data_IF_662347786008
#
_entry.id   IF_662347786008
#
_cell.length_a   1.000
_cell.length_b   1.000
_cell.length_c   1.000
_cell.angle_alpha   90.00
_cell.angle_beta   90.00
_cell.angle_gamma   90.00
#
_symmetry.space_group_name_H-M   'P 1'
#
loop_
_entity.id
_entity.type
_entity.pdbx_description
1 polymer ?
#
# COMPACT_ATOMS: atom_id res chain seq x y z
N UNK A 1 4.07 -9.29 15.83
CA UNK A 1 4.46 -9.79 14.60
C UNK A 1 5.47 -7.90 14.22
N UNK A 2 5.74 -8.33 13.07
CA UNK A 2 6.99 -7.24 13.19
C UNK A 2 6.66 -6.46 11.81
N UNK A 3 6.73 -4.86 11.72
CA UNK A 3 6.43 -4.03 11.02
C UNK A 3 6.40 -4.27 9.32
N UNK A 4 7.52 -5.35 8.87
CA UNK A 4 7.54 -5.57 7.38
C UNK A 4 6.21 -6.99 7.53
N UNK A 5 5.85 -7.90 8.61
CA UNK A 5 4.39 -8.87 8.79
C UNK A 5 3.30 -7.98 8.56
N UNK A 6 3.13 -7.15 9.10
CA UNK A 6 2.35 -6.07 9.34
C UNK A 6 2.06 -5.72 7.83
N UNK A 7 2.69 -5.54 7.59
CA UNK A 7 3.11 -4.81 5.79
C UNK A 7 3.00 -5.88 4.90
N UNK A 8 3.02 -7.03 4.99
CA UNK A 8 3.09 -7.40 3.84
C UNK A 8 1.64 -8.30 4.09
N UNK A 9 1.22 -8.53 4.95
CA UNK A 9 0.20 -9.21 5.04
C UNK A 9 -1.07 -8.02 5.32
N UNK A 10 -0.93 -6.59 5.09
CA UNK A 10 -1.88 -5.36 4.83
C UNK A 10 -2.01 -5.76 3.57
N UNK A 11 -0.82 -5.74 2.58
CA UNK A 11 -0.79 -6.00 1.24
C UNK A 11 -1.69 -7.20 0.37
N UNK A 12 -1.50 -8.13 0.91
CA UNK A 12 -1.50 -9.25 0.79
C UNK A 12 -2.93 -10.34 0.85
N UNK A 13 -3.61 -10.98 0.21
CA UNK A 13 -4.22 -12.28 0.77
C UNK A 13 -3.75 -13.26 0.56
N UNK A 14 -3.02 -14.71 1.14
CA UNK A 14 -2.68 -15.75 0.79
C UNK A 14 -3.43 -17.01 0.77
N UNK A 15 -2.86 -18.35 0.07
CA UNK A 15 -3.20 -19.00 0.23
C UNK A 15 -3.16 -20.38 1.37
N UNK A 16 -3.42 -21.18 1.43
CA UNK A 16 -2.42 -22.51 2.82
C UNK A 16 -1.19 -22.40 2.89
N UNK A 17 -0.68 -22.38 1.79
CA UNK A 17 0.82 -22.31 1.79
C UNK A 17 1.43 -21.09 2.06
N UNK A 18 0.94 -20.25 2.31
CA UNK A 18 1.15 -18.80 2.11
C UNK A 18 1.95 -18.44 1.10
N UNK A 19 1.12 -18.53 0.28
CA UNK A 19 1.05 -18.04 -1.10
C UNK A 19 0.82 -17.05 -1.48
N UNK A 20 0.98 -15.62 -2.35
CA UNK A 20 0.24 -14.50 -2.55
C UNK A 20 -1.25 -15.14 -3.43
N UNK A 21 -2.09 -14.93 -3.39
CA UNK A 21 -3.71 -15.03 -4.15
C UNK A 21 -3.79 -14.39 -4.61
N UNK A 22 -3.72 -13.30 -3.99
CA UNK A 22 -4.34 -11.57 -4.49
C UNK A 22 -3.81 -10.65 -4.04
N UNK A 23 -3.97 -9.23 -4.19
CA UNK A 23 -4.01 -7.72 -3.39
C UNK A 23 -5.09 -8.15 -2.30
N UNK A 24 -5.30 -6.78 -1.50
CA UNK A 24 -6.05 -6.61 -0.92
C UNK A 24 -7.09 -5.55 -0.85
N UNK A 25 -6.98 -5.08 -2.06
CA UNK A 25 -7.86 -3.75 -2.84
C UNK A 25 -9.53 -4.54 -2.71
N UNK A 26 -10.71 -3.88 -2.51
CA UNK A 26 -11.75 -4.25 -2.59
C UNK A 26 -12.12 -5.26 -3.84
N UNK A 27 -11.37 -4.71 -5.15
CA UNK A 27 -11.32 -5.47 -6.10
C UNK A 27 -9.89 -6.09 -6.40
N UNK A 28 -9.62 -7.05 -5.94
CA UNK A 28 -8.29 -7.83 -5.60
C UNK A 28 -7.73 -7.87 -7.70
N UNK A 29 -6.37 -7.30 -7.52
CA UNK A 29 -5.52 -7.84 -8.41
C UNK A 29 -4.64 -9.53 -8.02
N UNK A 30 -4.22 -9.77 -9.12
CA UNK A 30 -3.44 -10.99 -8.47
C UNK A 30 -1.95 -10.89 -7.46
N UNK A 31 -1.64 -9.45 -7.79
CA UNK A 31 -0.47 -9.23 -6.88
C UNK A 31 0.51 -9.39 -7.85
N UNK A 32 1.95 -8.88 -7.34
CA UNK A 32 3.29 -9.05 -8.36
C UNK A 32 3.72 -10.85 -7.64
N UNK A 33 4.45 -11.38 -8.75
CA UNK A 33 4.82 -12.31 -8.60
C UNK A 33 6.05 -12.77 -6.90
N UNK A 34 6.28 -11.88 -6.55
CA UNK A 34 7.50 -12.01 -6.14
C UNK A 34 7.18 -10.50 -4.83
N UNK A 35 7.00 -10.39 -3.56
CA UNK A 35 7.16 -9.72 -2.89
C UNK A 35 8.68 -9.25 -1.74
N UNK A 36 8.98 -8.43 -1.30
CA UNK A 36 10.08 -8.73 -0.43
C UNK A 36 9.51 -6.88 0.69
N UNK A 37 9.47 -7.81 1.69
CA UNK A 37 9.67 -6.25 2.41
C UNK A 37 10.78 -6.30 3.64
N UNK A 38 11.58 -5.15 3.69
CA UNK A 38 12.72 -5.21 4.29
C UNK A 38 12.48 -4.21 5.71
N UNK A 39 12.90 -4.64 6.76
CA UNK A 39 12.43 -4.12 8.30
C UNK A 39 14.04 -4.09 8.37
N UNK A 40 14.78 -3.00 10.20
CA UNK A 40 15.79 -2.69 10.26
C UNK A 40 15.60 -4.05 11.68
N UNK A 41 14.71 -5.02 11.76
CA UNK A 41 14.62 -6.47 12.49
C UNK A 41 14.64 -7.33 11.92
N UNK A 42 14.33 -7.18 9.95
CA UNK A 42 13.70 -8.76 9.72
C UNK A 42 13.25 -8.42 8.28
N UNK A 43 13.32 -9.07 7.49
CA UNK A 43 12.73 -8.92 5.96
C UNK A 43 11.55 -10.17 6.08
N UNK A 44 10.19 -9.86 5.37
CA UNK A 44 9.62 -10.62 4.93
C UNK A 44 9.15 -10.52 3.21
N UNK A 45 8.82 -12.13 2.99
CA UNK A 45 8.27 -12.07 1.90
C UNK A 45 7.36 -13.10 1.85
N UNK A 46 7.03 -12.96 0.16
CA UNK A 46 5.71 -14.07 -0.52
C UNK A 46 6.20 -13.69 -1.88
N UNK A 47 5.69 -15.18 -1.91
CA UNK A 47 5.87 -15.52 -3.68
C UNK A 47 3.99 -15.91 -3.99
N UNK A 48 3.77 -15.44 -5.42
CA UNK A 48 2.63 -15.61 -5.81
C UNK A 48 2.04 -17.31 -5.89
N UNK A 49 0.73 -17.65 -5.86
CA UNK A 49 1.01 -19.11 -5.63
C UNK A 49 0.50 -19.71 -7.19
N UNK A 50 0.96 -19.38 -8.37
CA UNK A 50 1.11 -19.45 -9.84
C UNK A 50 2.27 -19.41 -10.12
N UNK A 51 3.68 -19.07 -9.75
CA UNK A 51 4.82 -18.77 -9.90
C UNK A 51 5.43 -20.76 -9.65
N UNK A 52 6.12 -21.32 -10.95
CA UNK A 52 6.77 -22.49 -10.74
C UNK A 52 7.17 -22.81 -8.93
N UNK A 53 6.81 -24.06 -8.49
CA UNK A 53 7.31 -24.79 -7.09
C UNK A 53 8.95 -24.18 -6.97
N UNK A 54 9.74 -25.22 -7.99
CA UNK A 54 11.15 -24.63 -8.25
C UNK A 54 11.45 -23.00 -8.44
N UNK A 55 11.00 -22.19 -8.97
CA UNK A 55 11.10 -21.17 -8.62
C UNK A 55 11.02 -20.25 -7.66
N UNK A 56 9.48 -20.46 -6.97
CA UNK A 56 9.62 -20.12 -5.18
C UNK A 56 10.23 -20.71 -4.68
N UNK A 57 10.96 -21.96 -4.63
CA UNK A 57 11.37 -22.43 -3.38
C UNK A 57 13.09 -21.57 -3.84
N UNK A 58 13.77 -21.37 -4.83
CA UNK A 58 14.89 -20.51 -5.29
C UNK A 58 14.18 -19.06 -4.32
N UNK A 59 13.56 -18.40 -4.80
CA UNK A 59 12.86 -16.95 -3.87
C UNK A 59 13.09 -17.33 -2.32
N UNK A 60 12.62 -18.26 -2.23
CA UNK A 60 12.30 -18.84 -0.25
C UNK A 60 13.69 -18.50 0.20
N UNK A 61 14.84 -19.71 -0.79
CA UNK A 61 16.22 -19.56 -0.62
C UNK A 61 16.65 -18.35 -0.10
N UNK A 62 16.95 -17.65 -1.45
CA UNK A 62 17.71 -16.02 -1.30
C UNK A 62 16.79 -15.21 -0.57
N UNK A 63 15.85 -14.58 -0.18
CA UNK A 63 14.85 -14.20 0.94
C UNK A 63 15.48 -14.52 1.96
N UNK A 64 14.95 -15.74 2.43
CA UNK A 64 15.68 -16.40 3.71
C UNK A 64 16.36 -15.92 3.86
N UNK A 65 17.68 -15.61 3.28
CA UNK A 65 19.45 -14.78 3.36
C UNK A 65 19.43 -13.46 3.46
N UNK A 66 18.41 -12.66 3.35
CA UNK A 66 18.85 -11.19 3.18
C UNK A 66 19.08 -11.01 4.49
N UNK A 67 20.05 -10.13 5.18
CA UNK A 67 19.97 -9.46 6.04
C UNK A 67 19.10 -8.57 6.76
N UNK A 68 18.85 -8.38 7.81
CA UNK A 68 18.00 -7.16 8.23
C UNK A 68 18.36 -5.51 7.99
N UNK A 69 17.68 -4.84 7.39
CA UNK A 69 18.22 -3.70 6.65
C UNK A 69 19.12 -2.65 7.23
N UNK A 70 20.27 -2.19 6.80
CA UNK A 70 20.65 -1.08 7.62
C UNK A 70 20.72 0.28 7.41
N UNK A 71 20.85 0.49 5.90
CA UNK A 71 20.46 1.89 5.06
C UNK A 71 19.43 1.45 4.14
N UNK A 72 18.16 1.91 4.03
CA UNK A 72 16.99 1.62 3.14
C UNK A 72 17.48 2.18 1.64
N UNK A 73 18.16 2.50 1.45
CA UNK A 73 18.90 2.98 0.26
C UNK A 73 19.54 2.13 -0.59
N UNK A 74 19.87 1.07 0.06
CA UNK A 74 20.91 -0.02 0.04
C UNK A 74 20.00 -0.93 -1.09
N UNK A 75 20.16 -1.62 -1.94
CA UNK A 75 19.29 -2.43 -2.90
C UNK A 75 19.63 -3.88 -2.25
N UNK A 76 18.49 -5.07 -1.94
CA UNK A 76 18.22 -6.12 -1.92
C UNK A 76 19.85 -6.97 -2.49
N UNK A 77 20.72 -7.80 -1.54
CA UNK A 77 21.66 -8.31 -1.74
C UNK A 77 21.70 -9.31 -2.99
N UNK A 78 20.56 -9.66 -3.14
CA UNK A 78 19.90 -10.77 -4.51
C UNK A 78 18.94 -9.95 -4.76
N UNK A 79 18.85 -8.44 -5.44
CA UNK A 79 18.22 -7.81 -6.08
C UNK A 79 18.34 -8.72 -8.17
N UNK A 80 19.59 -9.00 -8.46
CA UNK A 80 19.69 -9.30 -9.37
C UNK A 80 19.14 -10.92 -9.99
N UNK A 81 19.27 -11.49 -8.94
CA UNK A 81 18.78 -12.79 -8.88
C UNK A 81 16.99 -12.62 -9.07
N UNK A 82 16.75 -11.94 -8.50
CA UNK A 82 15.25 -11.87 -7.98
C UNK A 82 14.38 -11.28 -9.79
N UNK A 83 15.38 -10.45 -10.24
CA UNK A 83 14.85 -9.86 -11.59
C UNK A 83 14.55 -11.19 -12.19
N UNK A 84 15.92 -11.71 -12.59
CA UNK A 84 15.51 -13.04 -13.47
C UNK A 84 14.48 -13.76 -13.04
N UNK A 85 14.24 -14.87 -11.88
CA UNK A 85 13.57 -15.55 -11.36
C UNK A 85 12.09 -14.95 -11.61
N UNK A 86 11.59 -13.73 -10.78
CA UNK A 86 10.23 -13.12 -10.96
C UNK A 86 9.96 -13.18 -12.26
N UNK A 87 10.55 -12.28 -13.01
CA UNK A 87 10.45 -11.47 -14.14
C UNK A 87 9.83 -10.03 -13.92
N UNK A 88 9.39 -9.37 -15.06
CA UNK A 88 8.56 -8.18 -14.85
C UNK A 88 9.16 -7.08 -14.22
N UNK A 89 8.11 -5.87 -14.45
CA UNK A 89 8.62 -4.73 -13.44
C UNK A 89 8.57 -4.56 -12.28
N UNK A 90 9.95 -4.21 -11.53
CA UNK A 90 10.51 -3.62 -10.48
C UNK A 90 9.55 -2.25 -9.73
N UNK A 91 8.87 -2.60 -9.10
CA UNK A 91 7.97 -1.32 -7.89
C UNK A 91 9.24 -1.46 -6.75
N UNK A 92 9.39 -0.05 -6.38
CA UNK A 92 10.04 -0.33 -5.08
C UNK A 92 10.29 1.04 -4.42
N UNK A 93 9.69 1.55 -3.40
CA UNK A 93 9.70 2.53 -2.15
C UNK A 93 9.46 2.40 -0.97
N UNK A 94 10.09 3.18 -0.49
CA UNK A 94 10.03 3.06 1.63
C UNK A 94 8.18 2.96 1.68
N UNK A 95 8.17 2.45 3.17
CA UNK A 95 6.82 2.38 3.40
C UNK A 95 6.59 2.91 4.74
N UNK A 96 5.78 3.69 5.25
CA UNK A 96 5.61 4.83 6.58
C UNK A 96 4.75 3.97 7.13
N UNK A 97 4.91 4.77 8.47
CA UNK A 97 4.05 4.42 9.10
C UNK A 97 3.55 5.62 9.82
N UNK A 98 2.25 5.70 10.59
CA UNK A 98 2.07 7.30 11.18
C UNK A 98 2.74 6.86 12.55
N UNK A 99 3.42 8.34 13.18
CA UNK A 99 3.85 8.15 14.38
C UNK A 99 2.68 8.01 15.23
N UNK A 100 2.70 7.41 16.73
CA UNK A 100 2.08 7.04 17.52
C UNK A 100 0.80 8.45 18.10
N UNK A 101 1.49 9.52 17.67
CA UNK A 101 0.31 10.56 17.81
C UNK A 101 0.46 11.39 16.60
N UNK A 102 -0.72 11.76 16.05
CA UNK A 102 -1.05 12.78 15.04
C UNK A 102 -1.69 13.45 15.19
N UNK A 103 -1.26 14.56 15.29
CA UNK A 103 -2.53 15.86 15.23
C UNK A 103 -3.47 15.74 14.23
N UNK A 104 -4.80 16.17 14.51
CA UNK A 104 -6.25 16.31 13.58
C UNK A 104 -5.91 17.10 13.05
N UNK A 105 -5.79 17.58 11.61
CA UNK A 105 -5.87 18.50 10.91
C UNK A 105 -7.39 19.32 10.70
N UNK A 106 -7.67 20.29 10.36
CA UNK A 106 -9.00 20.91 10.45
C UNK A 106 -9.54 20.88 8.71
N UNK A 107 -10.22 21.33 8.67
CA UNK A 107 -10.76 21.75 7.35
C UNK A 107 -10.94 19.90 5.97
N UNK A 108 -11.28 19.12 6.66
CA UNK A 108 -11.46 17.89 6.15
C UNK A 108 -12.95 17.43 6.58
N UNK A 109 -13.48 16.68 5.12
CA UNK A 109 -14.51 16.38 5.42
C UNK A 109 -14.36 15.05 4.56
N UNK A 110 -15.57 14.30 5.50
CA UNK A 110 -15.59 12.13 5.13
C UNK A 110 -16.27 12.68 3.93
N UNK A 111 -16.03 11.94 2.82
CA UNK A 111 -16.42 11.31 1.96
C UNK A 111 -17.18 10.25 1.34
N UNK A 112 -18.91 10.19 1.39
CA UNK A 112 -19.78 9.05 1.37
C UNK A 112 -20.17 9.30 -0.13
N UNK A 113 -20.28 10.06 -1.10
CA UNK A 113 -20.77 10.04 -2.22
C UNK A 113 -19.79 10.66 -3.42
N UNK A 114 -19.89 10.01 -4.29
CA UNK A 114 -19.57 10.10 -5.81
C UNK A 114 -19.46 11.72 -6.61
N UNK A 115 -20.36 12.17 -5.96
CA UNK A 115 -20.35 14.01 -6.76
C UNK A 115 -18.87 14.59 -6.18
N UNK A 116 -18.82 14.76 -4.97
CA UNK A 116 -17.67 15.57 -4.43
C UNK A 116 -16.28 14.64 -5.65
N UNK A 117 -16.16 13.81 -5.91
CA UNK A 117 -14.56 13.37 -6.39
C UNK A 117 -15.12 13.81 -7.78
N UNK A 118 -15.88 13.69 -8.39
CA UNK A 118 -16.23 13.67 -10.02
C UNK A 118 -15.47 14.54 -10.42
N UNK A 119 -15.28 16.02 -9.97
CA UNK A 119 -14.30 17.16 -10.95
C UNK A 119 -12.95 16.81 -11.18
N UNK A 120 -12.31 16.53 -10.16
CA UNK A 120 -11.03 16.32 -10.34
C UNK A 120 -10.03 14.73 -9.84
N UNK A 121 -10.96 13.61 -9.61
CA UNK A 121 -10.83 12.44 -9.83
C UNK A 121 -11.39 11.58 -10.58
N UNK A 122 -10.82 11.14 -11.68
CA UNK A 122 -11.57 10.46 -12.48
C UNK A 122 -11.29 8.64 -11.83
N UNK A 123 -12.46 7.99 -12.56
CA UNK A 123 -12.43 5.94 -11.97
C UNK A 123 -12.66 5.48 -11.08
N UNK A 124 -13.65 6.29 -10.03
CA UNK A 124 -13.93 6.73 -9.49
C UNK A 124 -15.63 6.03 -9.58
N UNK A 125 -16.19 5.15 -8.95
CA UNK A 125 -17.88 4.47 -9.11
C UNK A 125 -17.94 4.87 -7.52
N UNK A 126 -19.72 4.73 -7.41
CA UNK A 126 -20.45 5.31 -6.26
C UNK A 126 -20.33 3.36 -5.62
N UNK A 127 -20.52 2.58 -6.24
CA UNK A 127 -20.19 1.29 -5.93
C UNK A 127 -19.11 1.10 -4.73
N UNK A 128 -17.79 1.54 -5.11
CA UNK A 128 -16.06 1.11 -4.46
C UNK A 128 -16.09 2.40 -3.55
N UNK A 129 -17.00 3.27 -3.23
CA UNK A 129 -16.79 4.16 -1.82
C UNK A 129 -17.05 3.48 -0.62
N UNK A 130 -17.85 2.89 -0.23
CA UNK A 130 -18.10 1.96 0.44
C UNK A 130 -16.81 1.07 1.44
N UNK A 131 -16.14 -0.14 0.00
CA UNK A 131 -15.10 -0.34 0.01
C UNK A 131 -13.78 0.21 0.27
N UNK A 132 -13.87 1.55 0.05
CA UNK A 132 -12.26 2.14 0.45
C UNK A 132 -12.72 3.22 1.38
N UNK A 133 -13.79 2.84 2.54
CA UNK A 133 -14.22 3.67 3.65
C UNK A 133 -12.88 3.27 4.62
N UNK A 134 -12.55 4.06 5.77
CA UNK A 134 -12.37 5.80 5.41
C UNK A 134 -12.28 6.07 4.32
N UNK A 135 -12.72 7.83 4.05
CA UNK A 135 -12.44 8.31 3.32
C UNK A 135 -12.66 9.67 3.29
N UNK A 136 -11.50 10.65 3.68
CA UNK A 136 -11.49 11.58 3.82
C UNK A 136 -11.04 12.59 2.99
N UNK A 137 -11.90 14.09 2.69
CA UNK A 137 -10.70 14.88 1.98
C UNK A 137 -10.67 16.29 2.01
N UNK A 138 -9.98 17.05 1.61
CA UNK A 138 -9.65 18.70 1.82
C UNK A 138 -10.91 19.08 0.29
N UNK A 139 -11.37 19.82 0.53
CA UNK A 139 -12.89 20.42 -0.59
C UNK A 139 -12.58 22.13 -0.73
N UNK A 140 -12.23 22.30 -1.79
CA UNK A 140 -12.53 23.34 -2.38
C UNK A 140 -14.01 23.68 -3.56
N UNK A 141 -14.21 24.81 -3.51
CA UNK A 141 -15.37 25.17 -4.84
C UNK A 141 -16.33 24.31 -4.47
N UNK A 142 -16.67 23.53 -3.51
CA UNK A 142 -17.88 22.46 -3.46
C UNK A 142 -17.29 21.18 -3.86
N UNK A 143 -15.92 20.83 -3.97
CA UNK A 143 -15.30 19.45 -4.85
C UNK A 143 -13.49 19.19 -4.37
N UNK A 144 -13.80 17.61 -3.94
CA UNK A 144 -12.22 17.05 -3.85
C UNK A 144 -11.14 17.59 -4.25
N UNK A 145 -10.27 18.42 -3.79
CA UNK A 145 -8.92 18.69 -4.07
C UNK A 145 -7.82 17.97 -4.28
N UNK A 146 -7.87 17.24 -2.74
CA UNK A 146 -7.19 16.12 -2.56
C UNK A 146 -7.69 15.17 -1.07
N UNK A 147 -7.86 13.71 -1.64
CA UNK A 147 -8.31 12.89 -0.98
C UNK A 147 -7.32 11.67 -0.50
N UNK A 148 -7.53 10.86 0.38
CA UNK A 148 -7.04 9.94 1.03
C UNK A 148 -8.43 9.02 1.76
N UNK A 149 -8.04 8.22 1.28
CA UNK A 149 -9.19 6.59 1.28
C UNK A 149 -8.18 5.43 1.94
N UNK A 150 -8.98 4.59 1.97
CA UNK A 150 -8.67 2.82 2.54
C UNK A 150 -8.55 2.08 1.35
N UNK A 151 -6.58 2.20 0.87
CA UNK A 151 -6.50 1.39 0.16
C UNK A 151 -6.68 -0.02 -0.07
N UNK A 152 -6.15 -0.65 1.01
CA UNK A 152 -5.83 -1.81 1.44
C UNK A 152 -6.47 -2.00 2.86
N UNK A 153 -7.06 -2.81 3.47
CA UNK A 153 -7.35 -3.22 4.81
C UNK A 153 -6.94 -4.91 5.44
N UNK A 154 -6.49 -4.96 6.40
CA UNK A 154 -6.24 -6.20 7.14
C UNK A 154 -6.89 -6.38 8.51
N UNK A 155 -7.20 -7.21 9.57
CA UNK A 155 -7.59 -7.03 10.55
C UNK A 155 -6.24 -6.31 11.41
N UNK A 156 -5.78 -5.74 11.11
CA UNK A 156 -4.57 -5.52 11.79
C UNK A 156 -3.75 -4.21 11.41
N UNK A 157 -3.68 -3.96 10.69
CA UNK A 157 -3.57 -2.27 9.83
C UNK A 157 -4.38 -1.90 8.33
N UNK A 158 -4.29 -0.61 8.21
CA UNK A 158 -4.82 -0.03 6.93
C UNK A 158 -3.53 0.37 6.30
N UNK A 159 -3.87 0.57 4.82
CA UNK A 159 -2.93 1.35 4.45
C UNK A 159 -3.81 2.87 3.31
N UNK A 160 -3.27 3.91 3.44
CA UNK A 160 -3.72 4.76 2.75
C UNK A 160 -3.64 5.00 1.28
N UNK A 161 -4.52 5.02 0.52
CA UNK A 161 -4.40 5.69 -1.19
C UNK A 161 -4.85 7.11 -0.58
N UNK A 162 -4.03 7.73 -1.69
CA UNK A 162 -4.02 9.09 -1.47
C UNK A 162 -4.23 10.05 -3.11
N UNK A 163 -4.68 10.74 -3.21
CA UNK A 163 -4.82 11.47 -4.65
C UNK A 163 -4.71 13.15 -4.29
N UNK A 164 -4.13 14.07 -5.10
CA UNK A 164 -4.17 15.11 -4.85
C UNK A 164 -4.25 15.86 -6.59
N UNK A 165 -5.03 16.25 -6.94
CA UNK A 165 -5.75 16.96 -8.21
C UNK A 165 -4.17 17.79 -8.69
N UNK A 166 -4.04 17.93 -9.59
CA UNK A 166 -2.34 18.13 -10.06
C UNK A 166 -2.34 19.62 -10.42
N UNK A 167 -3.51 21.08 -10.37
CA UNK A 167 -3.27 21.95 -9.89
C UNK A 167 -3.57 22.19 -8.53
N UNK A 168 -3.32 21.72 -7.77
CA UNK A 168 -3.36 21.96 -6.07
C UNK A 168 -2.20 20.82 -5.20
N UNK A 169 -1.46 20.45 -6.14
CA UNK A 169 -0.23 20.09 -5.66
C UNK A 169 0.39 21.13 -4.87
N UNK A 170 1.77 20.63 -4.13
CA UNK A 170 2.69 20.80 -3.61
C UNK A 170 2.57 22.30 -2.55
N UNK A 171 0.83 22.21 -1.88
CA UNK A 171 0.33 22.99 -1.39
C UNK A 171 -0.08 22.43 0.50
N UNK A 172 0.66 21.29 0.53
CA UNK A 172 0.32 20.67 1.92
C UNK A 172 -0.90 19.74 2.01
N UNK A 173 -1.54 19.64 0.46
CA UNK A 173 -2.75 19.01 1.02
C UNK A 173 -2.72 17.15 1.42
N UNK A 174 -1.85 16.79 0.57
CA UNK A 174 -1.54 15.47 0.83
C UNK A 174 -1.14 14.76 1.95
N UNK A 175 0.10 15.15 2.76
CA UNK A 175 0.15 15.33 4.36
C UNK A 175 -1.21 15.23 4.82
N UNK A 176 -1.99 16.76 5.46
CA UNK A 176 -3.43 17.05 5.52
C UNK A 176 -4.32 15.89 5.23
N UNK A 177 -4.65 15.28 4.34
CA UNK A 177 -5.69 14.56 4.43
C UNK A 177 -5.61 13.26 4.73
N UNK A 178 -4.44 12.81 4.50
CA UNK A 178 -3.53 11.78 5.47
C UNK A 178 -3.55 11.58 6.80
N UNK A 179 -3.03 12.61 7.28
CA UNK A 179 -3.51 12.82 8.51
C UNK A 179 -4.83 13.15 9.27
N UNK A 180 -5.95 13.23 8.30
CA UNK A 180 -6.82 13.34 8.70
C UNK A 180 -8.09 12.27 8.74
N UNK A 181 -7.31 11.57 8.02
CA UNK A 181 -7.64 9.65 7.62
C UNK A 181 -7.15 8.73 8.40
N UNK A 182 -5.94 9.21 9.14
CA UNK A 182 -5.44 8.61 10.57
C UNK A 182 -6.28 8.78 11.84
N UNK A 183 -7.20 9.30 11.87
CA UNK A 183 -8.08 10.09 12.70
C UNK A 183 -9.34 9.01 12.38
N UNK A 184 -9.81 8.64 11.28
CA UNK A 184 -11.02 8.96 10.49
C UNK A 184 -11.61 6.95 10.83
#
# INVERSE_FOLDING_TARGET
MSTPDIHLRTLFLFDSAGRIRGTREPDPDPGPKFALIRGRSSCVWAVRADVPQKIADELDRLAGAEPPIADFRDAPVHAERYRVLAGGEVYSGPAFTFPTTVEKPEGTVHVSALPLLARHFSGWTAAEIPGRSPMVAVVEDGYAVSVCFCARRSDTAAEAGLETAAAFRGRGLGPQVAAAWAWA
#
